data_IF_620959564993
#
_entry.id   IF_620959564993
#
_cell.length_a   1.000
_cell.length_b   1.000
_cell.length_c   1.000
_cell.angle_alpha   90.00
_cell.angle_beta   90.00
_cell.angle_gamma   90.00
#
_symmetry.space_group_name_H-M   'P 1'
#
loop_
_entity.id
_entity.type
_entity.pdbx_description
1 polymer ?
#
# COMPACT_ATOMS: atom_id res chain seq x y z
N UNK A 1 -11.77 -35.53 46.93
CA UNK A 1 -10.22 -35.23 46.71
C UNK A 1 -10.09 -34.71 45.00
N UNK A 2 -11.11 -34.03 44.81
CA UNK A 2 -10.53 -32.38 44.65
C UNK A 2 -9.21 -32.74 43.46
N UNK A 3 -9.71 -32.52 42.20
CA UNK A 3 -8.77 -31.51 41.37
C UNK A 3 -7.23 -31.24 41.35
N UNK A 4 -6.95 -32.49 40.28
CA UNK A 4 -5.93 -32.00 39.47
C UNK A 4 -6.03 -31.07 38.64
N UNK A 5 -5.90 -29.83 39.00
CA UNK A 5 -5.99 -28.59 38.37
C UNK A 5 -4.45 -28.41 37.69
N UNK A 6 -4.39 -29.38 36.52
CA UNK A 6 -3.71 -28.70 35.28
C UNK A 6 -3.28 -27.32 34.96
N UNK A 7 -2.16 -26.67 35.41
CA UNK A 7 -2.12 -25.64 35.12
C UNK A 7 -1.75 -25.00 33.72
N UNK A 8 -2.88 -25.24 32.95
CA UNK A 8 -2.97 -24.25 31.93
C UNK A 8 -1.76 -23.33 31.34
N UNK A 9 -1.27 -23.48 30.51
CA UNK A 9 -0.53 -22.34 30.30
C UNK A 9 -0.90 -20.98 30.19
N UNK A 10 -1.09 -20.15 30.67
CA UNK A 10 -1.81 -18.77 30.51
C UNK A 10 -1.91 -18.19 29.30
N UNK A 11 -2.35 -18.51 28.19
CA UNK A 11 -2.38 -17.63 26.69
C UNK A 11 -1.02 -16.38 26.92
N UNK A 12 -0.33 -16.02 26.32
CA UNK A 12 0.40 -14.88 26.65
C UNK A 12 -0.47 -13.60 26.46
N UNK A 13 -0.76 -13.11 28.02
CA UNK A 13 -1.48 -11.63 27.46
C UNK A 13 -1.39 -11.21 26.41
N UNK A 14 -1.97 -10.92 25.29
CA UNK A 14 -2.24 -9.61 24.42
C UNK A 14 -1.90 -8.48 24.72
N UNK A 15 -0.58 -8.12 25.10
CA UNK A 15 -0.66 -6.83 25.81
C UNK A 15 0.20 -6.01 25.09
N UNK A 16 0.04 -4.70 24.39
CA UNK A 16 0.89 -4.23 23.32
C UNK A 16 0.89 -4.15 22.69
N UNK A 17 -0.67 -4.35 21.55
CA UNK A 17 -0.71 -4.43 20.24
C UNK A 17 -0.79 -3.00 20.02
N UNK A 18 0.12 -2.58 18.83
CA UNK A 18 0.36 -1.14 18.67
C UNK A 18 0.27 -1.19 16.98
N UNK A 19 0.06 0.40 16.71
CA UNK A 19 0.30 0.90 15.26
C UNK A 19 1.56 0.51 14.71
N UNK A 20 2.90 0.58 15.43
CA UNK A 20 3.92 0.18 15.32
C UNK A 20 4.37 -1.57 14.77
N UNK A 21 3.86 -2.13 16.34
CA UNK A 21 3.78 -3.44 16.32
C UNK A 21 2.90 -3.96 14.91
N UNK A 22 1.98 -3.12 14.39
CA UNK A 22 1.44 -3.68 13.49
C UNK A 22 1.88 -3.17 11.91
N UNK A 23 2.84 -1.78 11.43
CA UNK A 23 3.35 -1.94 10.47
C UNK A 23 4.62 -2.86 9.92
N UNK A 24 5.30 -2.83 11.78
CA UNK A 24 6.63 -3.91 11.70
C UNK A 24 5.68 -5.64 11.36
N UNK A 25 5.18 -5.61 12.16
CA UNK A 25 4.55 -7.43 11.79
C UNK A 25 3.58 -7.36 10.64
N UNK A 26 3.10 -6.63 9.60
CA UNK A 26 2.82 -6.86 8.22
C UNK A 26 3.64 -5.95 7.25
N UNK A 27 4.92 -5.98 7.80
CA UNK A 27 6.06 -5.01 6.80
C UNK A 27 5.46 -3.78 5.95
N UNK A 28 4.54 -3.15 6.42
CA UNK A 28 3.81 -1.95 4.83
C UNK A 28 4.83 -1.38 4.92
N UNK A 29 6.07 -0.78 6.03
CA UNK A 29 7.28 0.26 5.40
C UNK A 29 7.76 -0.64 4.51
N UNK A 30 8.12 -2.22 4.31
CA UNK A 30 8.99 -2.48 3.06
C UNK A 30 7.90 -2.41 1.45
N UNK A 31 7.08 -2.32 1.19
CA UNK A 31 6.05 -3.22 0.21
C UNK A 31 5.72 -1.66 0.12
N UNK A 32 4.94 -1.34 1.28
CA UNK A 32 4.15 -0.28 0.55
C UNK A 32 4.28 1.19 0.24
N UNK A 33 5.46 1.48 0.37
CA UNK A 33 6.33 2.15 -0.96
C UNK A 33 5.80 3.96 -1.14
N UNK A 34 5.50 4.17 0.35
CA UNK A 34 4.10 5.64 0.61
C UNK A 34 3.35 5.74 0.31
N UNK A 35 3.10 4.94 -0.64
CA UNK A 35 1.77 4.16 -1.14
C UNK A 35 0.28 4.17 -0.15
N UNK A 36 0.97 2.95 1.08
CA UNK A 36 0.16 2.08 1.78
C UNK A 36 0.85 2.66 3.39
N UNK A 37 0.04 2.70 4.25
CA UNK A 37 0.41 3.45 5.45
C UNK A 37 -1.06 2.54 6.63
N UNK A 38 -0.39 2.87 7.68
CA UNK A 38 -1.47 3.09 8.71
C UNK A 38 -1.59 4.26 9.50
N UNK A 39 -3.06 5.00 9.67
CA UNK A 39 -3.34 6.20 10.27
C UNK A 39 -3.31 5.82 11.38
N UNK A 40 -3.66 6.85 12.16
CA UNK A 40 -3.19 7.41 13.74
C UNK A 40 -4.61 6.71 14.48
N UNK A 41 -5.60 6.61 13.82
CA UNK A 41 -6.47 5.48 14.11
C UNK A 41 -6.62 3.57 14.03
N UNK A 42 -5.54 3.04 13.61
CA UNK A 42 -4.83 2.24 13.12
C UNK A 42 -5.62 1.73 11.83
N UNK A 43 -6.08 2.01 10.49
CA UNK A 43 -7.01 1.96 9.67
C UNK A 43 -5.66 2.06 8.65
N UNK A 44 -5.96 0.75 7.59
CA UNK A 44 -4.97 1.27 6.75
C UNK A 44 -5.45 2.13 5.30
N UNK A 45 -4.56 3.18 5.11
CA UNK A 45 -4.24 4.57 3.97
C UNK A 45 -3.62 3.94 2.71
N UNK A 46 -4.31 4.50 1.74
CA UNK A 46 -4.01 4.73 0.54
C UNK A 46 -3.63 5.89 -0.19
N UNK A 47 -2.26 6.34 -0.24
CA UNK A 47 -1.57 7.80 -0.34
C UNK A 47 -1.68 7.22 -2.36
N UNK A 48 -2.51 7.81 -3.61
CA UNK A 48 -1.92 7.79 -4.53
C UNK A 48 -0.90 8.42 -5.04
N UNK A 49 -0.89 9.83 -4.51
CA UNK A 49 0.02 10.55 -4.99
C UNK A 49 1.03 10.98 -3.49
N UNK A 50 2.22 10.36 -2.89
CA UNK A 50 3.01 10.63 -2.05
C UNK A 50 3.80 11.98 -1.89
N UNK A 51 4.13 12.73 -2.83
CA UNK A 51 5.02 13.44 -3.01
C UNK A 51 4.27 14.83 -2.91
N UNK A 52 3.04 14.94 -3.49
CA UNK A 52 2.57 16.23 -3.52
C UNK A 52 1.76 16.57 -2.43
N UNK A 53 1.46 15.83 -1.00
CA UNK A 53 0.83 16.17 0.14
C UNK A 53 -0.87 15.82 -0.91
N UNK A 54 -0.82 14.65 -1.34
CA UNK A 54 -2.11 14.20 -2.20
C UNK A 54 -3.15 13.80 -1.31
N UNK A 55 -4.46 13.40 -1.79
CA UNK A 55 -5.60 12.96 -0.95
C UNK A 55 -5.07 11.66 -0.42
N UNK A 56 -4.98 11.55 1.46
CA UNK A 56 -4.80 10.08 2.01
C UNK A 56 -6.12 9.07 2.11
N UNK A 57 -6.56 8.34 1.54
CA UNK A 57 -7.74 7.80 1.54
C UNK A 57 -7.78 6.17 2.68
N UNK A 58 -8.42 6.73 3.66
CA UNK A 58 -8.84 5.55 4.81
C UNK A 58 -9.59 3.94 3.75
N UNK A 59 -9.12 2.66 3.47
CA UNK A 59 -9.57 1.38 2.20
C UNK A 59 -11.21 1.61 3.00
N UNK A 60 -11.43 1.30 4.77
CA UNK A 60 -12.93 1.28 5.31
C UNK A 60 -13.44 2.45 4.66
N UNK A 61 -12.98 3.79 4.14
CA UNK A 61 -14.35 5.11 3.99
C UNK A 61 -14.56 4.09 2.55
N UNK A 62 -13.85 3.43 1.72
CA UNK A 62 -13.99 3.60 0.03
C UNK A 62 -14.99 2.02 0.38
N UNK A 63 -14.52 1.09 1.30
CA UNK A 63 -16.15 0.23 1.11
C UNK A 63 -17.34 0.36 1.78
N UNK A 64 -17.02 1.42 3.00
CA UNK A 64 -18.44 1.85 3.57
C UNK A 64 -19.15 2.85 2.35
N UNK A 65 -18.57 3.91 1.47
CA UNK A 65 -19.50 4.01 0.40
C UNK A 65 -19.57 3.70 -0.70
N UNK A 66 -18.93 2.20 -1.08
CA UNK A 66 -19.28 1.20 -2.05
C UNK A 66 -20.25 0.47 -1.66
N UNK A 67 -20.59 0.07 -0.36
CA UNK A 67 -22.04 -0.73 -0.03
C UNK A 67 -23.24 0.61 0.20
N UNK A 68 -23.06 1.60 0.52
CA UNK A 68 -24.30 2.98 0.53
C UNK A 68 -24.71 3.02 -1.06
N UNK A 69 -23.32 2.73 -2.52
CA UNK A 69 -23.87 3.07 -3.19
C UNK A 69 -24.31 1.26 -4.20
N UNK A 70 -24.58 0.51 -3.05
CA UNK A 70 -25.09 -0.82 -3.22
C UNK A 70 -24.65 -1.78 -4.03
N UNK A 71 -22.97 -1.41 -4.08
CA UNK A 71 -21.78 -2.72 -4.49
C UNK A 71 -21.61 -3.64 -3.67
N UNK A 72 -21.86 -4.65 -3.89
CA UNK A 72 -20.90 -6.20 -3.46
C UNK A 72 -19.83 -6.25 -3.16
N UNK A 73 -19.01 -7.04 -2.52
CA UNK A 73 -17.93 -7.10 -2.21
C UNK A 73 -18.22 -9.23 -2.76
N UNK A 74 -16.58 -9.36 -3.58
CA UNK A 74 -15.70 -8.66 -3.40
C UNK A 74 -15.45 -7.38 -4.61
N UNK A 75 -14.90 -6.61 -3.88
CA UNK A 75 -14.34 -5.47 -4.67
C UNK A 75 -13.27 -5.05 -5.47
N UNK A 76 -13.07 -4.69 -6.56
CA UNK A 76 -11.70 -4.68 -6.95
C UNK A 76 -10.85 -3.27 -7.20
N UNK A 77 -10.54 -2.44 -5.59
CA UNK A 77 -10.12 -0.94 -6.01
C UNK A 77 -8.41 -0.86 -6.43
N UNK A 78 -8.80 0.29 -7.66
CA UNK A 78 -7.64 0.77 -8.18
C UNK A 78 -7.18 1.75 -8.57
N UNK A 79 -5.91 2.24 -8.04
CA UNK A 79 -5.41 3.54 -7.83
C UNK A 79 -4.51 3.94 -8.95
N UNK A 80 -5.30 4.38 -9.72
CA UNK A 80 -4.38 4.97 -10.97
C UNK A 80 -3.14 5.82 -10.93
N UNK A 81 -3.06 6.96 -10.01
CA UNK A 81 -2.50 7.95 -9.59
C UNK A 81 -1.36 6.91 -9.35
N UNK A 82 -1.44 5.96 -8.15
CA UNK A 82 -0.42 5.27 -8.21
C UNK A 82 0.57 4.91 -9.64
N UNK A 83 -0.24 4.26 -10.66
CA UNK A 83 0.64 3.86 -11.67
C UNK A 83 1.13 4.97 -12.44
N UNK A 84 0.82 6.16 -12.57
CA UNK A 84 0.93 7.29 -13.14
C UNK A 84 1.99 7.79 -12.51
N UNK A 85 1.83 7.31 -10.76
CA UNK A 85 3.22 8.93 -9.74
C UNK A 85 4.86 7.26 -10.56
N UNK A 86 4.02 6.14 -10.42
CA UNK A 86 5.18 5.06 -10.63
C UNK A 86 6.28 5.17 -11.69
N UNK A 87 5.72 5.47 -12.62
CA UNK A 87 5.81 5.85 -14.40
C UNK A 87 6.52 6.99 -13.99
N UNK A 88 6.56 8.28 -13.49
CA UNK A 88 7.32 8.93 -13.71
C UNK A 88 7.91 8.64 -12.23
N UNK A 89 8.60 8.64 -11.83
CA UNK A 89 9.76 7.56 -10.50
C UNK A 89 10.69 7.04 -11.55
N UNK A 90 10.03 6.04 -12.03
CA UNK A 90 11.10 5.32 -12.79
C UNK A 90 11.64 6.50 -14.43
N UNK A 91 11.01 7.01 -14.80
CA UNK A 91 11.71 8.20 -15.80
C UNK A 91 12.74 8.99 -15.18
N UNK A 92 12.27 9.95 -14.06
CA UNK A 92 13.04 10.38 -12.88
C UNK A 92 14.36 10.25 -13.04
N UNK A 93 13.89 8.83 -12.21
CA UNK A 93 15.46 8.13 -11.77
C UNK A 93 16.67 7.43 -12.99
N UNK A 94 16.20 7.41 -14.05
CA UNK A 94 17.01 7.11 -15.29
C UNK A 94 17.44 8.53 -15.90
N UNK A 95 16.58 9.35 -15.25
CA UNK A 95 17.01 10.63 -16.16
C UNK A 95 18.26 11.43 -15.33
N UNK A 96 17.69 11.03 -13.81
CA UNK A 96 18.90 11.67 -13.04
C UNK A 96 20.09 10.99 -12.87
N UNK A 97 20.34 9.36 -13.38
CA UNK A 97 21.61 8.32 -13.52
C UNK A 97 21.84 9.16 -14.92
N UNK A 98 21.29 9.36 -15.73
CA UNK A 98 21.84 9.86 -16.79
C UNK A 98 22.07 11.29 -16.97
N UNK A 99 22.27 12.10 -15.88
CA UNK A 99 22.64 13.31 -15.81
C UNK A 99 23.96 13.23 -15.46
N UNK A 100 24.17 12.12 -14.05
CA UNK A 100 25.39 11.93 -13.03
C UNK A 100 25.80 11.39 -13.93
N UNK A 101 26.20 10.78 -14.91
CA UNK A 101 26.58 9.94 -15.56
C UNK A 101 27.06 10.60 -16.77
N UNK A 102 26.54 11.59 -17.24
CA UNK A 102 26.89 12.32 -18.27
C UNK A 102 26.30 11.29 -19.59
N UNK A 103 25.66 10.50 -19.25
CA UNK A 103 25.65 9.29 -20.54
C UNK A 103 24.72 10.28 -21.94
N UNK A 104 25.22 9.57 -22.93
CA UNK A 104 24.44 10.52 -24.19
C UNK A 104 23.69 9.96 -24.56
N UNK A 105 23.23 8.95 -24.38
CA UNK A 105 22.23 8.41 -24.50
C UNK A 105 20.27 8.92 -24.11
N UNK A 106 19.28 8.52 -24.30
CA UNK A 106 17.73 8.53 -23.76
C UNK A 106 17.14 7.67 -23.34
N UNK A 107 17.38 7.68 -22.70
CA UNK A 107 16.00 6.56 -21.72
C UNK A 107 14.50 6.97 -22.69
N UNK A 108 13.83 5.52 -22.62
CA UNK A 108 12.30 5.51 -23.31
C UNK A 108 11.91 4.65 -22.40
N UNK A 109 10.86 4.66 -21.35
CA UNK A 109 9.87 2.85 -20.52
C UNK A 109 9.29 2.82 -22.07
N UNK A 110 8.90 2.12 -21.80
CA UNK A 110 8.07 1.30 -22.51
C UNK A 110 7.14 0.46 -21.77
N UNK A 111 5.68 0.03 -21.93
CA UNK A 111 4.88 -0.33 -21.03
C UNK A 111 4.38 -1.91 -21.40
N UNK A 112 5.02 -2.78 -21.17
CA UNK A 112 4.87 -4.37 -22.03
C UNK A 112 3.32 -4.92 -21.58
N UNK A 113 2.28 -4.25 -22.17
CA UNK A 113 0.87 -4.35 -22.45
C UNK A 113 0.24 -6.15 -21.68
N UNK A 114 1.22 -6.87 -22.27
CA UNK A 114 0.86 -8.63 -21.63
C UNK A 114 0.75 -8.33 -20.34
N UNK A 115 1.40 -7.57 -19.58
CA UNK A 115 1.39 -8.07 -17.95
C UNK A 115 0.01 -7.30 -17.63
N UNK A 116 -0.68 -6.46 -18.04
CA UNK A 116 -2.04 -6.00 -17.86
C UNK A 116 -2.79 -5.35 -19.31
N UNK A 117 -3.48 -6.06 -19.51
CA UNK A 117 -4.37 -5.50 -20.68
C UNK A 117 -5.46 -4.66 -20.89
N UNK A 118 -5.80 -4.29 -19.46
CA UNK A 118 -7.00 -3.27 -19.24
C UNK A 118 -6.92 -1.86 -19.38
N UNK A 119 -7.51 -1.63 -20.85
CA UNK A 119 -7.69 -0.22 -21.35
C UNK A 119 -7.28 1.16 -20.22
N UNK A 120 -7.84 0.97 -19.06
CA UNK A 120 -7.77 1.85 -17.57
C UNK A 120 -6.68 1.76 -17.40
N UNK A 121 -5.03 0.80 -17.89
CA UNK A 121 -3.97 0.67 -16.99
C UNK A 121 -3.32 1.17 -18.54
N UNK A 122 -3.46 1.13 -19.65
CA UNK A 122 -2.77 1.40 -20.86
C UNK A 122 -2.38 3.16 -21.21
#
# INVERSE_FOLDING_TARGET
MQDAMSRIPSSPTTDNWSIEEAKRTYHIDRWGLSYFDIDEEGRVVARPRPDNGGATIRLTDIIDEARERNLRTPLLIRFQDILRHRVQTINAAFAKAISEYEYRGSYRGVFPIKVNQLREVV
#
